data_IF_279216431405
#
_entry.id   IF_279216431405
#
_cell.length_a   1.000
_cell.length_b   1.000
_cell.length_c   1.000
_cell.angle_alpha   90.00
_cell.angle_beta   90.00
_cell.angle_gamma   90.00
#
_symmetry.space_group_name_H-M   'P 1'
#
loop_
_entity.id
_entity.type
_entity.pdbx_description
1 polymer ?
#
# COMPACT_ATOMS: atom_id res chain seq x y z
N UNK A 1 -23.84 11.21 17.53
CA UNK A 1 -23.03 9.88 18.80
C UNK A 1 -21.56 10.46 18.17
N UNK A 2 -21.08 10.02 19.14
CA UNK A 2 -19.35 10.32 19.49
C UNK A 2 -19.05 8.84 19.48
N UNK A 3 -18.11 8.89 18.15
CA UNK A 3 -17.14 7.37 18.33
C UNK A 3 -15.56 7.84 18.61
N UNK A 4 -15.47 7.21 19.62
CA UNK A 4 -14.43 6.98 20.59
C UNK A 4 -12.98 5.75 20.79
N UNK A 5 -13.03 4.94 18.98
CA UNK A 5 -12.65 3.89 19.13
C UNK A 5 -11.77 4.06 17.84
N UNK A 6 -11.38 5.06 17.97
CA UNK A 6 -10.43 5.25 16.03
C UNK A 6 -9.34 4.04 16.10
N UNK A 7 -8.76 4.03 17.28
CA UNK A 7 -7.92 2.54 17.01
C UNK A 7 -7.80 1.36 16.78
N UNK A 8 -9.51 1.16 16.62
CA UNK A 8 -9.81 -0.10 15.88
C UNK A 8 -10.40 0.44 14.64
N UNK A 9 -11.02 1.03 14.39
CA UNK A 9 -11.54 1.41 13.05
C UNK A 9 -11.96 3.09 13.22
N UNK A 10 -11.66 3.58 11.67
CA UNK A 10 -12.50 5.21 11.09
C UNK A 10 -12.91 5.50 10.31
N UNK A 11 -14.13 6.07 10.45
CA UNK A 11 -15.10 6.24 9.46
C UNK A 11 -13.82 6.47 8.22
N UNK A 12 -15.05 6.29 7.11
CA UNK A 12 -13.73 6.35 5.58
C UNK A 12 -14.42 7.72 4.95
N UNK A 13 -13.45 8.33 4.80
CA UNK A 13 -13.22 9.79 4.63
C UNK A 13 -14.05 10.11 2.72
N UNK A 14 -14.93 10.73 2.66
CA UNK A 14 -15.84 10.70 1.50
C UNK A 14 -14.67 10.90 -0.15
N UNK A 15 -13.89 11.67 0.09
CA UNK A 15 -12.93 11.97 -1.02
C UNK A 15 -12.47 10.77 -1.50
N UNK A 16 -11.67 9.96 -0.41
CA UNK A 16 -10.86 9.09 -0.24
C UNK A 16 -11.78 7.80 -1.07
N UNK A 17 -13.24 7.44 -0.73
CA UNK A 17 -13.95 6.78 -0.60
C UNK A 17 -14.29 6.72 -2.47
N UNK A 18 -14.98 7.83 -3.11
CA UNK A 18 -14.50 8.76 -4.18
C UNK A 18 -13.97 7.98 -4.97
N UNK A 19 -12.56 7.96 -4.60
CA UNK A 19 -11.52 7.86 -5.30
C UNK A 19 -11.13 6.26 -5.57
N UNK A 20 -11.37 5.44 -4.28
CA UNK A 20 -11.46 4.12 -4.66
C UNK A 20 -12.78 3.64 -5.47
N UNK A 21 -13.34 3.88 -5.43
CA UNK A 21 -14.85 3.41 -6.31
C UNK A 21 -14.47 3.57 -7.51
N UNK A 22 -13.85 4.79 -8.18
CA UNK A 22 -13.62 5.00 -8.90
C UNK A 22 -12.38 3.95 -9.64
N UNK A 23 -11.37 4.10 -8.99
CA UNK A 23 -10.41 2.98 -9.62
C UNK A 23 -10.40 1.57 -9.52
N UNK A 24 -12.00 1.27 -8.46
CA UNK A 24 -12.11 0.20 -8.69
C UNK A 24 -12.95 -0.59 -10.02
N UNK A 25 -13.70 0.62 -11.02
CA UNK A 25 -14.34 0.36 -11.84
C UNK A 25 -13.48 0.83 -12.82
N UNK A 26 -12.15 1.18 -12.81
CA UNK A 26 -11.59 1.62 -13.85
C UNK A 26 -10.20 0.75 -14.47
N UNK A 27 -10.15 0.38 -12.96
CA UNK A 27 -8.47 -0.22 -13.03
C UNK A 27 -8.95 -1.68 -12.44
N UNK A 28 -9.76 -2.58 -13.04
CA UNK A 28 -10.24 -3.90 -12.58
C UNK A 28 -8.97 -4.67 -13.37
N UNK A 29 -7.85 -4.28 -13.89
CA UNK A 29 -7.09 -5.46 -14.48
C UNK A 29 -5.86 -6.29 -13.77
N UNK A 30 -5.71 -7.00 -13.99
CA UNK A 30 -4.55 -7.63 -13.01
C UNK A 30 -3.29 -7.18 -13.16
N UNK A 31 -2.32 -6.66 -12.14
CA UNK A 31 -1.42 -5.47 -12.95
C UNK A 31 -0.26 -6.09 -13.57
N UNK A 32 -0.26 -7.56 -13.19
CA UNK A 32 0.94 -8.48 -13.23
C UNK A 32 0.50 -9.05 -15.26
N UNK A 33 -0.84 -9.03 -15.51
CA UNK A 33 -1.01 -9.04 -16.82
C UNK A 33 -0.53 -8.44 -17.88
N UNK A 34 -0.40 -8.77 -19.27
CA UNK A 34 0.62 -8.43 -20.27
C UNK A 34 -0.50 -7.38 -21.21
N UNK A 35 -1.42 -7.90 -21.12
CA UNK A 35 -2.72 -7.00 -21.67
C UNK A 35 -2.84 -5.67 -21.16
N UNK A 36 -3.48 -4.65 -21.87
CA UNK A 36 -3.73 -2.86 -21.86
C UNK A 36 -4.50 -2.93 -20.44
N UNK A 37 -5.73 -3.23 -19.87
CA UNK A 37 -5.87 -3.65 -18.38
C UNK A 37 -5.24 -3.37 -17.26
N UNK A 38 -4.06 -4.54 -17.59
CA UNK A 38 -3.30 -4.76 -16.57
C UNK A 38 -2.17 -3.81 -16.72
N UNK A 39 -1.56 -3.48 -17.40
CA UNK A 39 -1.10 -2.18 -17.58
C UNK A 39 -1.39 -1.07 -17.38
N UNK A 40 -2.96 -0.51 -17.33
CA UNK A 40 -3.08 0.57 -17.17
C UNK A 40 -3.24 0.24 -15.78
N UNK A 41 -3.43 -0.85 -14.94
CA UNK A 41 -3.37 -0.96 -13.50
C UNK A 41 -2.00 -0.79 -12.63
N UNK A 42 -1.13 -1.21 -13.33
CA UNK A 42 0.04 -1.42 -12.65
C UNK A 42 0.82 0.13 -12.85
N UNK A 43 0.27 0.90 -14.00
CA UNK A 43 0.80 2.06 -14.08
C UNK A 43 0.37 3.05 -12.99
N UNK A 44 -1.40 2.88 -12.87
CA UNK A 44 -1.59 3.48 -11.39
C UNK A 44 -0.82 3.55 -10.25
N UNK A 45 -0.69 1.98 -9.87
CA UNK A 45 -0.11 1.62 -9.01
C UNK A 45 1.38 2.62 -8.59
N UNK A 46 1.81 2.35 -10.09
CA UNK A 46 3.27 2.42 -10.11
C UNK A 46 2.99 4.65 -9.29
N UNK A 47 2.06 4.82 -9.95
CA UNK A 47 1.90 6.32 -10.01
C UNK A 47 1.06 6.76 -8.08
N UNK A 48 0.55 5.64 -7.82
CA UNK A 48 0.23 6.25 -6.32
C UNK A 48 1.60 6.08 -5.17
N UNK A 49 2.23 4.87 -5.73
CA UNK A 49 3.71 4.73 -5.02
C UNK A 49 4.96 5.75 -5.47
N UNK A 50 4.68 6.21 -6.19
CA UNK A 50 5.32 7.90 -6.26
C UNK A 50 4.85 8.94 -5.44
N UNK A 51 3.65 9.13 -5.54
CA UNK A 51 2.72 10.08 -4.64
C UNK A 51 3.26 9.84 -2.78
N UNK A 52 2.91 8.93 -2.40
CA UNK A 52 3.26 8.64 -1.31
C UNK A 52 4.94 8.39 -1.02
N UNK A 53 5.98 7.93 -2.13
CA UNK A 53 7.62 8.15 -1.48
C UNK A 53 7.57 9.19 -2.05
N UNK A 54 6.99 10.37 -2.34
CA UNK A 54 7.59 12.00 -2.32
C UNK A 54 6.90 12.46 -1.42
N UNK A 55 6.12 11.92 -0.80
CA UNK A 55 4.95 12.53 0.85
C UNK A 55 6.62 12.30 1.76
N UNK A 56 7.19 11.24 2.03
CA UNK A 56 8.14 10.71 2.87
C UNK A 56 9.47 10.84 2.55
N UNK A 57 9.72 11.25 0.97
CA UNK A 57 11.27 11.94 0.81
C UNK A 57 12.18 10.80 0.30
N UNK A 58 11.05 9.81 -0.19
CA UNK A 58 11.86 7.74 -0.20
C UNK A 58 11.63 8.06 -2.37
N UNK A 59 12.21 6.65 -2.70
CA UNK A 59 11.74 6.31 -3.90
C UNK A 59 10.41 5.16 -3.81
N UNK A 60 10.01 5.50 -4.70
CA UNK A 60 8.79 4.11 -5.01
C UNK A 60 8.94 3.04 -5.04
N UNK A 61 10.63 2.94 -5.33
CA UNK A 61 10.64 1.14 -4.95
C UNK A 61 10.62 0.80 -3.49
N UNK A 62 11.01 1.84 -2.24
CA UNK A 62 10.91 1.46 -0.98
C UNK A 62 9.63 1.53 -0.90
N UNK A 63 8.26 1.49 -1.45
CA UNK A 63 7.00 1.42 -0.75
C UNK A 63 6.58 0.01 -1.05
N UNK A 64 6.55 -0.63 -0.29
CA UNK A 64 5.58 -1.73 -0.12
C UNK A 64 4.24 -2.44 0.04
N UNK A 65 3.31 -2.99 -0.31
CA UNK A 65 1.70 -2.74 -0.30
C UNK A 65 1.13 -4.23 0.57
N UNK A 66 0.89 -4.23 1.54
CA UNK A 66 0.61 -5.41 2.28
C UNK A 66 -0.88 -5.61 2.41
N UNK A 67 -1.05 -6.60 2.97
CA UNK A 67 -2.23 -7.16 3.37
C UNK A 67 -3.22 -6.44 4.62
N UNK A 68 -2.40 -6.16 5.57
CA UNK A 68 -2.62 -5.59 6.65
C UNK A 68 -1.37 -5.73 7.69
N UNK A 69 -1.43 -5.05 8.80
CA UNK A 69 -0.28 -4.57 9.80
C UNK A 69 0.01 -5.79 10.22
N UNK A 70 -0.53 -7.29 10.21
CA UNK A 70 0.24 -8.37 10.62
C UNK A 70 0.77 -9.10 9.54
N UNK A 71 0.59 -8.56 8.21
CA UNK A 71 1.40 -9.00 7.32
C UNK A 71 3.11 -8.19 7.34
N UNK A 72 2.52 -6.66 7.59
CA UNK A 72 3.84 -5.55 7.81
C UNK A 72 4.65 -6.39 9.19
N UNK A 73 4.08 -6.75 9.93
CA UNK A 73 5.09 -6.75 10.86
C UNK A 73 5.72 -7.88 10.51
N UNK A 74 5.04 -8.91 10.12
CA UNK A 74 6.01 -10.49 9.61
C UNK A 74 7.28 -9.73 9.27
N UNK A 75 6.80 -9.14 8.02
CA UNK A 75 7.97 -8.89 7.04
C UNK A 75 8.75 -8.06 7.40
N UNK A 76 8.72 -7.18 8.14
CA UNK A 76 9.84 -6.21 9.17
C UNK A 76 10.43 -7.09 9.84
N UNK A 77 9.94 -8.30 11.01
CA UNK A 77 10.58 -8.90 11.48
C UNK A 77 11.42 -9.87 10.90
N UNK A 78 11.03 -10.71 9.69
CA UNK A 78 11.68 -11.59 9.32
C UNK A 78 13.08 -11.09 8.53
N UNK A 79 12.70 -9.82 7.94
CA UNK A 79 14.12 -9.11 7.20
C UNK A 79 14.87 -8.76 8.24
N UNK A 80 14.28 -7.57 9.91
CA UNK A 80 15.37 -7.25 10.05
C UNK A 80 16.08 -8.80 10.77
N UNK A 81 15.77 -9.83 11.07
CA UNK A 81 16.24 -10.98 11.86
C UNK A 81 17.47 -11.27 10.38
N UNK A 82 17.36 -11.08 9.30
CA UNK A 82 17.85 -11.95 8.49
C UNK A 82 19.24 -10.74 8.65
N UNK A 83 18.87 -9.84 8.37
CA UNK A 83 19.58 -8.60 7.93
C UNK A 83 20.58 -7.82 9.16
N UNK A 84 20.09 -8.39 10.63
CA UNK A 84 20.55 -7.33 11.97
C UNK A 84 21.12 -8.53 12.81
N UNK A 85 20.92 -9.89 12.46
CA UNK A 85 20.72 -10.47 13.70
C UNK A 85 22.58 -11.42 13.69
N UNK A 86 23.40 -11.25 12.61
CA UNK A 86 24.76 -11.67 12.49
C UNK A 86 25.39 -10.36 12.69
N UNK A 87 25.00 -9.01 12.84
CA UNK A 87 25.48 -7.80 13.49
C UNK A 87 25.49 -7.80 14.64
N UNK A 88 24.23 -7.92 15.52
CA UNK A 88 24.25 -8.26 17.05
C UNK A 88 24.81 -9.00 17.41
N UNK A 89 24.90 -10.18 17.22
CA UNK A 89 25.66 -11.24 17.46
C UNK A 89 27.25 -10.92 17.31
#
# INVERSE_FOLDING_TARGET
MIYLDYAANTPVNPKVLKVFNDATLTYFGNPNSLHKNGNDAKRKIDESSQIIADYFHTKKENIIYTSGSSESNNLITVSYTHLTLPTIL
#
